data_IF_345521423841
#
_entry.id   IF_345521423841
#
_cell.length_a   1.000
_cell.length_b   1.000
_cell.length_c   1.000
_cell.angle_alpha   90.00
_cell.angle_beta   90.00
_cell.angle_gamma   90.00
#
_symmetry.space_group_name_H-M   'P 1'
#
loop_
_entity.id
_entity.type
_entity.pdbx_description
1 polymer ?
#
# COMPACT_ATOMS: atom_id res chain seq x y z
N UNK A 1 10.39 -32.65 8.96
CA UNK A 1 9.45 -31.86 8.97
C UNK A 1 10.13 -30.31 9.33
N UNK A 2 10.54 -29.94 8.88
CA UNK A 2 11.05 -28.94 7.93
C UNK A 2 11.23 -28.06 7.07
N UNK A 3 10.43 -27.82 5.72
CA UNK A 3 9.72 -27.49 4.90
C UNK A 3 9.00 -26.53 5.66
N UNK A 4 8.12 -26.41 6.35
CA UNK A 4 7.11 -25.54 6.75
C UNK A 4 7.94 -24.29 7.92
N UNK A 5 9.20 -24.76 8.13
CA UNK A 5 10.16 -23.75 8.89
C UNK A 5 10.28 -22.36 7.74
N UNK A 6 10.74 -22.90 6.72
CA UNK A 6 11.24 -21.63 5.84
C UNK A 6 10.34 -21.50 5.00
N UNK A 7 9.04 -21.69 5.19
CA UNK A 7 8.01 -20.55 4.59
C UNK A 7 7.65 -19.78 5.36
N UNK A 8 7.70 -18.13 4.61
CA UNK A 8 7.61 -16.88 5.62
C UNK A 8 5.69 -16.95 5.80
N UNK A 9 6.04 -16.77 7.29
CA UNK A 9 4.80 -16.70 7.73
C UNK A 9 3.75 -15.95 6.71
N UNK A 10 2.96 -16.17 5.96
CA UNK A 10 2.16 -14.86 5.57
C UNK A 10 1.01 -14.69 5.47
N UNK A 11 0.11 -15.44 6.43
CA UNK A 11 -0.58 -14.88 7.35
C UNK A 11 -0.48 -14.00 8.06
N UNK A 12 0.87 -13.54 8.50
CA UNK A 12 1.14 -12.23 9.52
C UNK A 12 0.98 -10.72 8.60
N UNK A 13 1.48 -11.06 7.45
CA UNK A 13 1.25 -10.19 6.49
C UNK A 13 -0.08 -9.90 6.11
N UNK A 14 -0.84 -11.02 5.54
CA UNK A 14 -2.46 -10.85 5.72
C UNK A 14 -2.94 -10.54 6.30
N UNK A 15 -2.80 -10.44 7.35
CA UNK A 15 -3.47 -10.24 8.63
C UNK A 15 -2.76 -8.50 9.08
N UNK A 16 -1.97 -8.37 8.81
CA UNK A 16 -1.22 -7.05 8.23
C UNK A 16 -2.19 -6.07 7.81
N UNK A 17 -2.23 -6.41 6.53
CA UNK A 17 -2.47 -5.56 5.39
C UNK A 17 -4.27 -5.51 6.12
N UNK A 18 -5.16 -6.73 5.97
CA UNK A 18 -6.79 -6.93 6.68
C UNK A 18 -6.47 -6.00 7.35
N UNK A 19 -5.86 -5.82 8.48
CA UNK A 19 -6.03 -4.49 9.55
C UNK A 19 -6.52 -3.59 9.11
N UNK A 20 -5.21 -3.04 8.59
CA UNK A 20 -5.09 -1.73 7.58
C UNK A 20 -6.55 -1.13 6.92
N UNK A 21 -6.77 -2.33 6.43
CA UNK A 21 -8.25 -2.63 5.22
C UNK A 21 -9.43 -2.29 5.84
N UNK A 22 -9.54 -2.99 7.58
CA UNK A 22 -10.78 -2.80 7.86
C UNK A 22 -11.18 -1.59 8.44
N UNK A 23 -10.15 -0.58 8.45
CA UNK A 23 -10.17 0.82 8.51
C UNK A 23 -10.55 1.87 7.08
N UNK A 24 -10.84 0.99 6.69
CA UNK A 24 -11.42 1.53 5.06
C UNK A 24 -12.82 0.98 5.02
N UNK A 25 -13.27 0.11 5.19
CA UNK A 25 -14.39 -1.07 4.74
C UNK A 25 -15.69 -0.18 5.02
N UNK A 26 -15.72 0.82 5.86
CA UNK A 26 -16.77 1.71 6.34
C UNK A 26 -17.69 2.81 4.79
N UNK A 27 -16.09 2.89 4.14
CA UNK A 27 -16.52 3.16 3.10
C UNK A 27 -16.62 2.53 1.91
N UNK A 28 -16.86 1.48 1.28
CA UNK A 28 -17.28 0.86 0.51
C UNK A 28 -18.82 0.89 0.91
N UNK A 29 -19.55 1.32 1.72
CA UNK A 29 -20.91 1.49 1.36
C UNK A 29 -21.61 2.81 1.07
N UNK A 30 -20.38 3.46 1.40
CA UNK A 30 -20.82 5.05 0.33
C UNK A 30 -20.22 4.75 -1.13
N UNK A 31 -19.51 4.03 -1.34
CA UNK A 31 -18.35 4.69 -1.95
C UNK A 31 -18.71 3.72 -3.30
N UNK A 32 -19.36 2.25 -3.05
CA UNK A 32 -19.66 1.14 -4.08
C UNK A 32 -18.56 0.44 -4.53
N UNK A 33 -18.52 -1.00 -5.26
CA UNK A 33 -17.11 -1.57 -6.00
C UNK A 33 -15.98 -0.64 -6.42
N UNK A 34 -16.67 0.62 -7.12
CA UNK A 34 -15.27 0.78 -7.35
C UNK A 34 -14.11 1.10 -6.26
N UNK A 35 -14.70 1.55 -5.46
CA UNK A 35 -13.67 2.21 -4.27
C UNK A 35 -12.88 1.30 -3.47
N UNK A 36 -12.67 -0.25 -3.88
CA UNK A 36 -12.00 -1.48 -3.99
C UNK A 36 -11.12 -0.99 -4.45
N UNK A 37 -10.86 -0.67 -5.52
CA UNK A 37 -10.27 -0.55 -7.38
C UNK A 37 -9.11 0.74 -6.49
N UNK A 38 -9.95 1.88 -6.14
CA UNK A 38 -9.03 2.79 -5.73
C UNK A 38 -8.11 2.86 -4.47
N UNK A 39 -8.70 2.18 -3.14
CA UNK A 39 -8.23 1.49 -2.33
C UNK A 39 -6.83 0.42 -2.58
N UNK A 40 -6.98 -0.22 -3.62
CA UNK A 40 -5.64 -1.14 -3.21
C UNK A 40 -4.59 -0.13 -4.41
N UNK A 41 -5.20 0.10 -5.59
CA UNK A 41 -4.20 1.74 -5.89
C UNK A 41 -3.49 2.33 -4.80
N UNK A 42 -4.39 3.50 -4.02
CA UNK A 42 -3.75 3.85 -2.82
C UNK A 42 -2.65 3.26 -2.28
N UNK A 43 -3.04 1.85 -1.90
CA UNK A 43 -2.50 1.39 -0.65
C UNK A 43 -0.86 1.01 -1.56
N UNK A 44 -0.72 0.41 -2.93
CA UNK A 44 0.38 0.21 -3.75
C UNK A 44 1.22 1.25 -4.06
N UNK A 45 0.59 2.22 -4.30
CA UNK A 45 1.51 3.50 -4.44
C UNK A 45 1.81 4.60 -3.57
N UNK A 46 1.16 4.95 -2.59
CA UNK A 46 1.67 5.45 -1.15
C UNK A 46 3.03 4.86 -0.50
N UNK A 47 3.65 5.83 -0.27
CA UNK A 47 5.10 5.23 0.29
C UNK A 47 4.69 5.26 1.83
N UNK A 48 5.92 4.48 1.93
CA UNK A 48 6.29 3.89 3.96
C UNK A 48 6.94 5.57 4.55
N UNK A 49 6.09 5.81 5.21
CA UNK A 49 6.58 6.75 5.64
C UNK A 49 7.47 6.68 7.24
N UNK A 50 7.00 5.42 7.47
CA UNK A 50 7.64 5.05 8.65
C UNK A 50 7.88 3.38 8.35
N UNK A 51 9.30 2.77 8.58
CA UNK A 51 9.43 1.51 8.45
C UNK A 51 10.15 0.62 9.60
N UNK A 52 10.50 -0.68 9.85
CA UNK A 52 11.07 -0.85 10.37
C UNK A 52 13.02 -1.57 9.69
N UNK A 53 12.11 -1.26 8.40
CA UNK A 53 13.13 -1.57 7.42
C UNK A 53 13.47 -0.28 6.43
N UNK A 54 14.57 0.18 7.11
CA UNK A 54 15.45 1.54 6.64
C UNK A 54 15.23 1.51 4.81
N UNK A 55 15.44 0.52 4.13
CA UNK A 55 15.40 0.54 2.50
C UNK A 55 13.81 0.86 2.12
N UNK A 56 12.87 0.47 2.87
CA UNK A 56 11.16 0.99 2.34
C UNK A 56 11.00 2.52 2.48
N UNK A 57 11.56 2.94 3.39
CA UNK A 57 11.31 4.26 3.78
C UNK A 57 11.01 5.04 2.58
N UNK A 58 9.87 5.94 2.51
CA UNK A 58 10.24 6.89 1.26
C UNK A 58 9.66 5.75 -0.31
N UNK A 59 9.85 4.43 -0.33
CA UNK A 59 9.12 3.81 -1.33
C UNK A 59 7.77 3.13 -0.95
N UNK A 60 7.38 3.45 -2.34
CA UNK A 60 5.41 2.84 -2.54
C UNK A 60 6.22 1.16 -2.40
N UNK A 61 5.14 -0.10 -1.98
CA UNK A 61 4.76 -1.61 -2.61
C UNK A 61 5.35 -1.56 -3.94
N UNK A 62 4.54 -0.82 -4.81
CA UNK A 62 4.78 -0.79 -6.35
C UNK A 62 6.43 -0.57 -6.42
N UNK A 63 6.59 0.55 -6.14
CA UNK A 63 8.27 0.59 -6.52
C UNK A 63 8.87 -0.61 -5.92
N UNK A 64 9.05 -0.94 -4.54
CA UNK A 64 9.68 -2.34 -3.93
C UNK A 64 9.47 -3.01 -4.83
N UNK A 65 8.62 -3.33 -5.71
CA UNK A 65 7.83 -5.09 -6.21
C UNK A 65 8.88 -4.79 -7.70
N UNK A 66 8.45 -3.43 -8.33
CA UNK A 66 9.13 -3.27 -9.56
C UNK A 66 10.45 -2.55 -9.56
N UNK A 67 11.14 -2.38 -8.67
CA UNK A 67 12.38 -1.55 -8.74
C UNK A 67 12.35 -0.26 -9.18
N UNK A 68 11.42 0.32 -10.19
CA UNK A 68 10.81 1.76 -10.85
C UNK A 68 10.25 2.54 -10.12
N UNK A 69 10.99 4.14 -9.74
CA UNK A 69 10.25 5.12 -9.20
C UNK A 69 8.97 5.52 -9.89
N UNK A 70 8.01 5.92 -9.11
CA UNK A 70 7.19 6.54 -10.05
C UNK A 70 6.93 7.96 -9.43
N UNK A 71 6.10 8.81 -10.21
CA UNK A 71 5.54 10.09 -9.42
C UNK A 71 4.76 9.65 -8.68
N UNK A 72 4.50 10.93 -7.62
CA UNK A 72 3.54 10.90 -6.58
C UNK A 72 1.84 10.19 -6.46
N UNK A 73 1.75 9.23 -5.98
CA UNK A 73 0.11 8.93 -6.44
C UNK A 73 -1.05 9.81 -6.09
N UNK A 74 -1.21 10.69 -6.43
CA UNK A 74 -1.97 11.65 -6.55
C UNK A 74 -1.82 12.26 -8.03
N UNK A 75 -0.43 12.09 -8.61
CA UNK A 75 0.37 12.83 -9.99
C UNK A 75 -0.33 11.64 -10.61
N UNK A 76 -0.25 10.25 -10.69
CA UNK A 76 -0.52 8.97 -11.32
C UNK A 76 -2.15 9.17 -11.25
N UNK A 77 -2.82 10.05 -10.91
CA UNK A 77 -4.35 10.09 -10.60
C UNK A 77 -4.71 10.99 -11.82
N UNK A 78 -3.95 12.01 -11.87
CA UNK A 78 -4.13 13.21 -12.30
C UNK A 78 -4.39 14.35 -11.95
N UNK A 79 -3.82 14.48 -10.22
CA UNK A 79 -4.27 15.70 -9.75
C UNK A 79 -2.61 16.24 -9.43
N UNK A 80 -3.07 17.63 -9.43
CA UNK A 80 -1.81 18.73 -9.09
C UNK A 80 -1.60 18.55 -7.71
N UNK A 81 -0.30 18.50 -7.11
CA UNK A 81 0.38 18.36 -5.85
C UNK A 81 0.22 19.79 -4.74
N UNK A 82 -0.42 20.04 -4.09
CA UNK A 82 -0.18 21.29 -3.49
C UNK A 82 1.29 21.71 -2.89
N UNK A 83 1.99 22.42 -3.13
CA UNK A 83 3.26 22.69 -2.51
C UNK A 83 2.94 24.10 -2.22
N UNK A 84 3.32 24.32 -1.02
CA UNK A 84 3.49 25.31 -0.11
C UNK A 84 4.96 26.35 -0.63
N UNK A 85 4.60 27.13 -0.75
CA UNK A 85 5.87 28.19 -1.15
C UNK A 85 6.62 28.49 -0.14
#
# INVERSE_FOLDING_TARGET
>A
MEALNQTPRASSLVENLNSRLRNYFFLRRSLGDHYLALLQFFLNHRCFMRSKVAARVGKSPTELMTGQQHPHWLELLGFTRFQRP
#
